data_IF_904553461463
#
_entry.id   IF_904553461463
#
_cell.length_a   1.000
_cell.length_b   1.000
_cell.length_c   1.000
_cell.angle_alpha   90.00
_cell.angle_beta   90.00
_cell.angle_gamma   90.00
#
_symmetry.space_group_name_H-M   'P 1'
#
loop_
_entity.id
_entity.type
_entity.pdbx_description
1 polymer ?
#
# COMPACT_ATOMS: atom_id res chain seq x y z
N UNK A 1 -43.78 -7.72 -27.07
CA UNK A 1 -43.06 -7.43 -25.93
C UNK A 1 -42.03 -9.12 -25.42
N UNK A 2 -41.12 -9.66 -25.57
CA UNK A 2 -40.01 -10.19 -24.64
C UNK A 2 -38.76 -10.04 -25.14
N UNK A 3 -37.92 -9.44 -24.22
CA UNK A 3 -36.41 -8.82 -24.23
C UNK A 3 -35.78 -10.30 -24.87
N UNK A 4 -34.65 -9.52 -25.30
CA UNK A 4 -33.54 -10.31 -26.16
C UNK A 4 -32.37 -9.19 -26.04
N UNK A 5 -32.07 -9.04 -24.86
CA UNK A 5 -30.92 -7.56 -25.41
C UNK A 5 -29.87 -8.00 -23.13
N UNK A 6 -29.60 -9.27 -22.87
CA UNK A 6 -28.69 -9.19 -21.71
C UNK A 6 -27.56 -10.23 -21.71
N UNK A 7 -26.81 -10.13 -23.09
CA UNK A 7 -25.45 -10.89 -23.04
C UNK A 7 -24.20 -10.12 -23.49
N UNK A 8 -23.83 -8.69 -23.28
CA UNK A 8 -23.39 -7.90 -23.95
C UNK A 8 -21.94 -7.39 -22.72
N UNK A 9 -22.12 -7.70 -21.56
CA UNK A 9 -21.70 -6.83 -20.36
C UNK A 9 -21.00 -7.39 -19.09
N UNK A 10 -20.65 -8.61 -19.35
CA UNK A 10 -20.11 -9.27 -18.53
C UNK A 10 -18.16 -9.83 -18.81
N UNK A 11 -18.20 -8.94 -19.94
CA UNK A 11 -16.82 -9.25 -20.07
C UNK A 11 -16.04 -7.30 -20.00
N UNK A 12 -16.50 -6.60 -19.06
CA UNK A 12 -15.46 -5.04 -18.72
C UNK A 12 -15.06 -5.40 -17.19
N UNK A 13 -15.01 -6.64 -16.23
CA UNK A 13 -14.56 -6.40 -14.85
C UNK A 13 -13.09 -7.52 -14.60
N UNK A 14 -12.59 -7.79 -16.20
CA UNK A 14 -11.24 -8.02 -16.00
C UNK A 14 -9.98 -7.06 -16.52
N UNK A 15 -10.74 -5.89 -15.62
CA UNK A 15 -9.42 -4.93 -15.79
C UNK A 15 -8.77 -5.54 -14.04
N UNK A 16 -7.99 -6.28 -14.79
CA UNK A 16 -7.28 -7.03 -13.69
C UNK A 16 -6.45 -5.83 -13.18
N UNK A 17 -5.78 -5.34 -12.16
CA UNK A 17 -4.96 -4.33 -11.61
C UNK A 17 -3.91 -5.55 -11.17
N UNK A 18 -3.66 -5.37 -12.01
CA UNK A 18 -1.78 -5.37 -12.22
C UNK A 18 -0.83 -4.96 -11.69
N UNK A 19 -0.50 -5.43 -10.11
CA UNK A 19 0.19 -4.22 -9.67
C UNK A 19 1.62 -4.15 -10.27
N UNK A 20 1.83 -3.14 -11.16
CA UNK A 20 3.14 -3.24 -11.72
C UNK A 20 4.16 -3.03 -10.84
N UNK A 21 5.00 -4.21 -11.04
CA UNK A 21 6.66 -3.89 -10.29
C UNK A 21 7.09 -2.19 -10.83
N UNK A 22 7.51 -1.77 -9.44
CA UNK A 22 8.13 -0.21 -9.61
C UNK A 22 9.74 -0.13 -10.48
N UNK A 23 9.09 -0.36 -11.94
CA UNK A 23 10.23 -0.53 -12.72
C UNK A 23 11.22 0.67 -12.96
N UNK A 24 11.36 1.78 -11.94
CA UNK A 24 11.91 2.62 -12.23
C UNK A 24 12.86 3.12 -10.55
N UNK A 25 14.02 3.78 -11.30
CA UNK A 25 15.09 3.41 -9.86
C UNK A 25 14.68 5.03 -8.86
N UNK A 26 13.68 5.87 -9.56
CA UNK A 26 13.05 7.02 -7.91
C UNK A 26 12.25 6.23 -7.71
N UNK A 27 11.70 5.60 -8.06
CA UNK A 27 10.61 4.23 -7.25
C UNK A 27 10.98 4.03 -6.30
N UNK A 28 12.24 3.14 -7.28
CA UNK A 28 12.46 1.99 -5.99
C UNK A 28 13.19 2.36 -4.63
N UNK A 29 13.88 3.68 -4.88
CA UNK A 29 14.27 4.28 -3.86
C UNK A 29 13.12 5.11 -3.28
N UNK A 30 12.14 5.19 -3.12
CA UNK A 30 10.94 6.22 -2.45
C UNK A 30 10.61 4.43 -1.97
N UNK A 31 10.47 3.31 -2.43
CA UNK A 31 10.17 1.99 -1.52
C UNK A 31 10.69 2.13 -0.40
N UNK A 32 12.21 1.88 -0.64
CA UNK A 32 13.28 1.82 0.48
C UNK A 32 13.03 2.91 1.45
N UNK A 33 13.45 3.83 1.48
CA UNK A 33 12.46 4.86 2.00
C UNK A 33 11.47 5.02 3.03
N UNK A 34 10.23 4.50 2.47
CA UNK A 34 9.18 4.83 2.76
C UNK A 34 9.31 3.63 3.78
N UNK A 35 9.23 1.96 3.45
CA UNK A 35 9.46 0.80 4.29
C UNK A 35 10.51 0.85 5.28
N UNK A 36 11.81 1.31 5.15
CA UNK A 36 12.47 1.35 6.30
C UNK A 36 11.65 2.42 7.07
N UNK A 37 11.23 3.77 7.48
CA UNK A 37 10.61 4.37 8.19
C UNK A 37 9.33 4.38 8.71
N UNK A 38 8.78 3.32 7.57
CA UNK A 38 7.75 2.74 8.43
C UNK A 38 7.64 1.12 9.33
N UNK A 39 8.66 0.64 9.10
CA UNK A 39 9.38 -0.71 9.75
C UNK A 39 9.61 -0.16 11.24
N UNK A 40 10.18 0.68 11.35
CA UNK A 40 10.71 1.42 12.80
C UNK A 40 9.47 2.13 13.41
N UNK A 41 8.15 2.38 12.56
CA UNK A 41 7.29 2.86 13.34
C UNK A 41 6.56 1.86 13.95
N UNK A 42 6.37 1.05 13.38
CA UNK A 42 5.62 -0.64 13.93
C UNK A 42 5.89 -0.81 14.46
N UNK A 43 7.73 -1.23 14.80
CA UNK A 43 8.63 -1.85 16.01
C UNK A 43 7.94 -0.89 17.00
N UNK A 44 8.30 0.37 16.96
CA UNK A 44 7.62 1.29 18.10
C UNK A 44 6.56 1.30 18.88
N UNK A 45 5.76 0.87 17.80
CA UNK A 45 3.96 1.16 17.89
C UNK A 45 3.49 -0.05 18.73
N UNK A 46 4.14 -1.05 18.39
CA UNK A 46 3.72 -2.50 18.60
C UNK A 46 4.01 -3.22 19.61
N UNK A 47 3.66 -3.87 20.24
CA UNK A 47 4.35 -4.73 21.23
C UNK A 47 5.06 -6.49 20.45
N UNK A 48 6.26 -6.89 21.07
CA UNK A 48 6.97 -7.99 20.35
C UNK A 48 6.72 -9.00 20.80
N UNK A 49 4.95 -9.47 21.44
CA UNK A 49 4.06 -10.23 22.05
C UNK A 49 2.95 -9.62 22.40
N UNK A 50 1.68 -10.95 21.89
CA UNK A 50 0.03 -10.69 21.94
C UNK A 50 0.23 -10.55 20.78
N UNK A 51 -1.73 -10.14 20.64
CA UNK A 51 -1.96 -9.75 19.44
C UNK A 51 -2.01 -9.04 18.52
N UNK A 52 -1.34 -7.92 18.45
CA UNK A 52 -1.00 -7.63 17.51
C UNK A 52 0.48 -7.30 17.50
N UNK A 53 1.70 -8.61 17.75
CA UNK A 53 3.01 -8.66 17.63
C UNK A 53 3.09 -9.00 15.98
N UNK A 54 2.58 -9.34 15.17
CA UNK A 54 2.00 -9.53 13.91
C UNK A 54 2.23 -8.11 12.73
N UNK A 55 1.96 -7.33 13.69
CA UNK A 55 2.06 -5.93 13.15
C UNK A 55 3.05 -5.29 13.13
N UNK A 56 4.30 -6.10 13.96
CA UNK A 56 5.59 -5.64 14.05
C UNK A 56 6.35 -5.62 12.67
N UNK A 57 5.87 -6.73 11.63
CA UNK A 57 6.68 -7.08 10.96
C UNK A 57 6.09 -6.47 9.46
N UNK A 58 6.86 -5.90 8.68
CA UNK A 58 6.43 -5.39 7.11
C UNK A 58 5.70 -6.21 6.24
N UNK A 59 5.88 -7.49 6.35
CA UNK A 59 5.20 -8.60 5.84
C UNK A 59 3.93 -8.91 6.81
N UNK A 60 3.47 -8.38 7.51
CA UNK A 60 1.92 -8.13 7.54
C UNK A 60 1.29 -6.86 6.77
N UNK A 61 2.05 -6.17 6.03
CA UNK A 61 1.43 -5.22 5.26
C UNK A 61 1.04 -5.82 3.68
N UNK A 62 0.11 -5.57 3.09
CA UNK A 62 0.32 -5.22 1.71
C UNK A 62 0.56 -3.57 1.21
N UNK A 63 1.60 -3.76 0.65
CA UNK A 63 1.77 -2.08 -0.37
C UNK A 63 1.48 -1.81 -1.48
N UNK A 64 0.76 -0.73 -1.35
CA UNK A 64 0.27 0.01 -2.72
C UNK A 64 1.10 1.03 -3.38
N UNK A 65 1.56 1.46 -4.34
CA UNK A 65 2.49 2.60 -5.08
C UNK A 65 1.39 3.23 -5.56
N UNK A 66 1.72 4.44 -6.11
CA UNK A 66 1.16 5.14 -7.02
C UNK A 66 1.79 6.37 -7.31
N UNK A 67 1.73 6.92 -8.44
CA UNK A 67 2.32 7.97 -8.44
C UNK A 67 2.39 9.05 -9.75
N UNK A 68 2.80 10.50 -9.00
CA UNK A 68 2.01 11.11 -9.90
C UNK A 68 3.68 12.31 -10.64
N UNK A 69 3.11 13.23 -11.52
CA UNK A 69 4.68 14.16 -12.00
C UNK A 69 5.27 13.98 -10.96
N UNK A 70 5.38 14.73 -10.10
CA UNK A 70 6.50 14.92 -8.63
C UNK A 70 6.34 14.24 -7.61
N UNK A 71 5.47 13.02 -7.44
CA UNK A 71 5.23 12.39 -5.85
C UNK A 71 5.30 10.75 -6.43
N UNK A 72 5.45 10.16 -5.46
CA UNK A 72 5.16 8.83 -5.12
C UNK A 72 4.93 9.01 -3.80
N UNK A 73 3.35 8.05 -3.96
CA UNK A 73 2.58 7.73 -2.82
C UNK A 73 2.82 6.19 -2.56
N UNK A 74 3.01 5.53 -1.72
CA UNK A 74 3.51 4.75 -1.08
C UNK A 74 2.40 4.03 0.51
N UNK A 75 1.55 3.13 0.13
CA UNK A 75 0.61 3.03 1.12
C UNK A 75 0.67 1.90 1.89
N UNK A 76 0.82 1.10 3.18
CA UNK A 76 0.97 0.08 3.63
C UNK A 76 -0.65 -0.22 4.35
N UNK A 77 -0.94 -1.26 3.89
CA UNK A 77 -2.57 -1.73 4.49
C UNK A 77 -2.16 -2.91 4.93
N UNK A 78 -2.76 -3.05 6.18
CA UNK A 78 -2.68 -4.29 6.74
C UNK A 78 -3.32 -5.61 6.76
N UNK A 79 -2.62 -6.83 5.85
CA UNK A 79 -3.14 -7.85 5.32
C UNK A 79 -4.43 -8.74 5.96
N UNK A 80 -5.64 -8.06 5.32
CA UNK A 80 -6.98 -8.83 6.02
C UNK A 80 -6.98 -10.48 6.54
N UNK A 81 -6.06 -11.21 6.03
CA UNK A 81 -5.97 -12.28 6.87
C UNK A 81 -5.62 -12.33 7.95
N UNK A 82 -5.24 -11.38 8.95
CA UNK A 82 -5.00 -11.18 10.18
C UNK A 82 -6.16 -11.20 11.12
N UNK A 83 -7.10 -10.00 10.14
CA UNK A 83 -8.57 -9.99 10.69
C UNK A 83 -8.11 -8.91 12.08
N UNK A 84 -7.01 -7.89 11.65
CA UNK A 84 -6.88 -7.01 12.45
C UNK A 84 -7.38 -5.41 11.52
N UNK A 85 -8.12 -4.68 12.17
CA UNK A 85 -8.51 -3.87 11.68
C UNK A 85 -7.00 -2.19 11.76
N UNK A 86 -7.18 -1.03 10.69
CA UNK A 86 -6.35 -0.16 11.09
C UNK A 86 -4.86 -0.74 11.15
N UNK A 87 -3.87 0.04 11.78
CA UNK A 87 -2.04 0.39 12.05
C UNK A 87 -1.85 0.34 10.62
N UNK A 88 -2.04 0.29 9.33
CA UNK A 88 -1.48 0.63 8.25
C UNK A 88 -0.64 2.32 8.16
N UNK A 89 -0.86 2.87 6.83
CA UNK A 89 -0.31 4.56 6.56
C UNK A 89 0.03 4.48 5.33
N UNK A 90 0.05 5.73 5.31
CA UNK A 90 0.43 6.13 3.92
C UNK A 90 1.69 7.32 3.70
N UNK A 91 2.90 7.40 2.98
CA UNK A 91 3.52 7.96 2.26
C UNK A 91 3.72 8.96 1.50
N UNK A 92 3.81 9.66 1.67
CA UNK A 92 4.01 11.26 0.11
C UNK A 92 5.34 11.72 0.42
N UNK A 93 6.02 10.95 -1.00
CA UNK A 93 7.81 11.12 -1.06
C UNK A 93 7.80 12.03 -2.31
N UNK A 94 8.81 12.97 -2.27
CA UNK A 94 9.43 13.63 -3.40
C UNK A 94 9.75 12.50 -4.50
N UNK A 95 9.66 12.77 -5.80
CA UNK A 95 10.19 12.34 -7.03
C UNK A 95 11.52 12.29 -7.32
N UNK A 96 12.08 13.87 -6.85
CA UNK A 96 13.16 14.32 -6.90
C UNK A 96 14.34 13.57 -6.12
N UNK A 97 13.90 13.66 -5.21
CA UNK A 97 14.84 13.28 -4.20
C UNK A 97 14.78 11.73 -2.93
N UNK A 98 13.56 11.74 -3.19
CA UNK A 98 12.96 10.40 -2.22
C UNK A 98 12.57 10.96 -1.06
N UNK A 99 12.85 12.48 -0.48
CA UNK A 99 12.20 13.12 0.69
C UNK A 99 10.91 12.06 0.92
N UNK A 100 10.52 12.19 2.61
CA UNK A 100 9.29 11.93 2.90
C UNK A 100 8.68 13.43 2.90
N UNK A 101 7.51 14.01 2.35
CA UNK A 101 7.08 14.94 2.36
C UNK A 101 5.61 14.88 3.34
N UNK A 102 5.17 13.69 3.56
CA UNK A 102 4.12 13.59 4.78
C UNK A 102 3.99 11.95 5.11
N UNK A 103 3.54 11.78 6.11
CA UNK A 103 3.14 10.52 6.70
C UNK A 103 1.95 10.58 7.37
N UNK A 104 0.45 9.54 7.12
CA UNK A 104 -0.63 9.36 7.39
C UNK A 104 -1.09 7.89 8.12
N UNK A 105 -1.00 7.92 9.10
CA UNK A 105 -1.10 6.41 9.95
C UNK A 105 -2.64 6.35 9.80
N UNK A 106 -3.20 5.03 9.84
CA UNK A 106 -4.63 4.60 9.74
C UNK A 106 -4.72 4.35 11.29
N UNK A 107 -6.12 4.67 11.79
CA UNK A 107 -5.94 4.11 12.79
C UNK A 107 -7.17 2.89 13.37
#
# INVERSE_FOLDING_TARGET
>A
MKFKFFMLFLSLFLAGVSGAEPNDAKTIKAIEVASKDFQNRIIEMYPPSGDYSPLRNLDSYSMGIAKTPSKIIVVFLVDKRLGIIGGGGEYTLSKKNSEIISFKGYE
#
